data_IF_715757347765
#
_entry.id   IF_715757347765
#
_cell.length_a   1.000
_cell.length_b   1.000
_cell.length_c   1.000
_cell.angle_alpha   90.00
_cell.angle_beta   90.00
_cell.angle_gamma   90.00
#
_symmetry.space_group_name_H-M   'P 1'
#
loop_
_entity.id
_entity.type
_entity.pdbx_description
1 polymer ?
#
# COMPACT_ATOMS: atom_id res chain seq x y z
N UNK A 1 -5.62 10.26 -2.82
CA UNK A 1 -6.43 10.43 -4.24
C UNK A 1 -5.64 11.69 -4.94
N UNK A 2 -5.79 12.66 -4.44
CA UNK A 2 -4.80 13.98 -5.21
C UNK A 2 -3.52 13.89 -5.85
N UNK A 3 -2.80 12.67 -5.28
CA UNK A 3 -1.36 12.57 -6.15
C UNK A 3 -1.62 11.28 -7.03
N UNK A 4 -2.29 10.66 -7.39
CA UNK A 4 -2.83 9.92 -8.59
C UNK A 4 -3.39 10.96 -9.88
N UNK A 5 -3.64 12.01 -9.83
CA UNK A 5 -4.25 12.89 -10.66
C UNK A 5 -3.21 13.74 -11.29
N UNK A 6 -2.53 13.85 -10.30
CA UNK A 6 -0.91 14.65 -11.05
C UNK A 6 -0.25 14.01 -12.12
N UNK A 7 -0.05 12.17 -11.41
CA UNK A 7 0.83 11.57 -12.56
C UNK A 7 -0.16 11.22 -13.88
N UNK A 8 -1.44 11.13 -13.91
CA UNK A 8 -2.59 11.13 -14.82
C UNK A 8 -1.89 12.45 -15.66
N UNK A 9 -2.39 13.30 -15.30
CA UNK A 9 -2.07 14.33 -16.51
C UNK A 9 -1.03 14.41 -17.08
N UNK A 10 0.32 14.18 -16.31
CA UNK A 10 1.29 14.36 -16.86
C UNK A 10 2.06 12.95 -17.98
N UNK A 11 0.74 11.54 -17.80
CA UNK A 11 1.10 10.36 -18.09
C UNK A 11 1.05 10.59 -19.79
N UNK A 12 1.12 11.54 -20.83
CA UNK A 12 1.05 11.94 -22.13
C UNK A 12 0.01 11.55 -22.64
N UNK A 13 -1.21 11.18 -22.03
CA UNK A 13 -2.62 11.17 -22.90
C UNK A 13 -3.60 12.33 -22.81
N UNK A 14 -3.68 13.12 -21.85
CA UNK A 14 -4.25 14.67 -21.78
C UNK A 14 -3.31 15.37 -22.33
N UNK A 15 -2.03 15.64 -21.76
CA UNK A 15 -0.95 16.73 -22.52
C UNK A 15 0.21 15.84 -23.30
N UNK A 16 0.16 15.89 -24.19
CA UNK A 16 1.28 15.11 -25.19
C UNK A 16 2.46 15.52 -24.63
N UNK A 17 3.79 14.45 -24.85
CA UNK A 17 5.26 14.92 -24.59
C UNK A 17 5.66 16.28 -25.49
N UNK A 18 4.95 16.69 -26.64
CA UNK A 18 5.76 17.92 -26.86
C UNK A 18 5.29 19.58 -26.79
N UNK A 19 3.67 18.86 -25.56
CA UNK A 19 3.28 20.20 -25.12
C UNK A 19 3.90 20.46 -23.96
N UNK A 20 4.24 19.21 -23.10
CA UNK A 20 4.58 19.69 -21.96
C UNK A 20 5.88 20.18 -21.53
N UNK A 21 6.12 21.40 -21.00
CA UNK A 21 7.43 22.31 -20.77
C UNK A 21 8.34 21.77 -20.41
N UNK A 22 9.66 22.16 -21.10
CA UNK A 22 11.07 21.03 -20.88
C UNK A 22 11.77 20.60 -19.22
N UNK A 23 10.83 21.76 -18.47
CA UNK A 23 11.26 21.92 -17.35
C UNK A 23 10.61 20.80 -16.20
N UNK A 24 9.42 20.06 -16.76
CA UNK A 24 8.78 19.39 -16.39
C UNK A 24 8.68 18.04 -16.66
N UNK A 25 9.44 17.76 -17.99
CA UNK A 25 9.21 16.65 -18.30
C UNK A 25 10.10 15.28 -18.13
N UNK A 26 10.96 15.91 -16.76
CA UNK A 26 11.37 14.76 -15.83
C UNK A 26 9.68 13.49 -14.98
N UNK A 27 8.65 14.59 -14.71
CA UNK A 27 8.05 13.94 -14.42
C UNK A 27 6.90 13.63 -15.11
N UNK A 28 6.99 13.23 -16.64
CA UNK A 28 6.91 12.64 -17.20
C UNK A 28 7.20 11.27 -17.53
N UNK A 29 8.63 11.35 -16.96
CA UNK A 29 9.50 10.03 -17.25
C UNK A 29 9.41 9.11 -15.91
N UNK A 30 9.38 10.00 -14.61
CA UNK A 30 9.20 9.25 -13.57
C UNK A 30 7.80 8.50 -13.65
N UNK A 31 6.70 9.12 -13.73
CA UNK A 31 5.27 8.19 -13.64
C UNK A 31 4.87 7.07 -14.18
N UNK A 32 4.46 6.04 -13.67
CA UNK A 32 4.24 4.78 -14.19
C UNK A 32 3.55 4.47 -14.88
N UNK A 33 2.58 5.40 -15.09
CA UNK A 33 1.48 5.69 -15.80
C UNK A 33 1.83 5.78 -17.44
N UNK A 34 2.36 7.09 -17.57
CA UNK A 34 3.17 7.28 -18.90
C UNK A 34 3.77 5.77 -19.45
N UNK A 35 4.35 5.08 -18.88
CA UNK A 35 5.49 3.60 -19.40
C UNK A 35 4.31 2.70 -19.78
N UNK A 36 3.07 2.57 -19.11
CA UNK A 36 2.36 1.62 -19.16
C UNK A 36 1.31 2.01 -20.31
N UNK A 37 0.74 3.53 -20.31
CA UNK A 37 0.05 3.80 -21.57
C UNK A 37 0.99 3.73 -22.50
N UNK A 38 2.08 4.06 -22.92
CA UNK A 38 3.21 3.73 -23.90
C UNK A 38 2.52 2.61 -24.17
N UNK A 39 3.19 1.25 -23.63
CA UNK A 39 3.47 -0.19 -23.42
C UNK A 39 2.25 -0.43 -24.46
N UNK A 40 0.88 -0.06 -23.88
CA UNK A 40 -0.64 -0.50 -24.31
C UNK A 40 -0.74 -0.11 -25.64
N UNK A 41 -0.43 1.56 -25.91
CA UNK A 41 -0.64 1.64 -26.67
C UNK A 41 0.06 1.11 -28.29
N UNK A 42 1.20 0.61 -27.98
CA UNK A 42 2.45 -0.15 -29.07
C UNK A 42 2.12 -0.93 -28.97
N UNK A 43 1.74 -1.85 -28.08
CA UNK A 43 1.38 -2.85 -28.03
C UNK A 43 -0.28 -3.39 -29.01
N UNK A 44 -0.90 -2.34 -28.38
CA UNK A 44 -2.78 -2.33 -29.42
C UNK A 44 -2.23 -1.96 -30.90
N UNK A 45 -1.44 -0.98 -31.26
CA UNK A 45 -2.04 -0.37 -32.71
C UNK A 45 -0.77 -1.31 -33.60
N UNK A 46 0.73 -1.41 -33.06
CA UNK A 46 1.52 -2.55 -33.90
C UNK A 46 1.44 -3.83 -33.75
N UNK A 47 0.20 -4.32 -33.22
CA UNK A 47 -0.94 -5.86 -33.69
C UNK A 47 -0.64 -5.55 -35.21
N UNK A 48 -1.15 -7.51 -35.29
CA UNK A 48 -1.04 -7.48 -37.14
C UNK A 48 -2.53 -7.17 -37.51
N UNK A 49 -3.81 -7.17 -36.83
CA UNK A 49 -4.92 -6.22 -37.30
C UNK A 49 -4.64 -4.57 -38.00
N UNK A 50 -3.76 -4.06 -37.12
CA UNK A 50 -3.41 -2.60 -36.68
C UNK A 50 -2.47 -2.26 -37.56
N UNK A 51 -1.78 -2.65 -38.03
CA UNK A 51 -0.06 -2.43 -38.49
C UNK A 51 -0.46 -2.70 -39.88
N UNK A 52 -1.36 -2.24 -40.65
CA UNK A 52 -2.13 -2.76 -41.76
C UNK A 52 -1.84 -1.64 -42.88
N UNK A 53 -1.57 -1.38 -44.39
CA UNK A 53 -1.38 -0.39 -45.06
C UNK A 53 -2.58 0.37 -45.51
N UNK A 54 -3.79 -0.57 -45.52
CA UNK A 54 -4.92 -0.38 -45.91
C UNK A 54 -6.23 -0.78 -44.47
N UNK A 55 -7.06 0.18 -44.19
CA UNK A 55 -8.05 0.06 -43.16
C UNK A 55 -9.15 0.87 -43.40
N UNK A 56 -10.26 0.28 -43.64
CA UNK A 56 -11.08 0.76 -43.96
C UNK A 56 -11.83 1.42 -45.00
N UNK A 57 -10.71 1.16 -45.93
CA UNK A 57 -10.90 1.48 -47.54
C UNK A 57 -9.86 2.56 -47.57
N UNK A 58 -9.04 2.97 -46.69
CA UNK A 58 -7.98 4.19 -46.78
C UNK A 58 -6.78 3.50 -46.89
N UNK A 59 -6.01 3.80 -47.71
CA UNK A 59 -4.58 3.34 -47.94
C UNK A 59 -3.47 4.44 -47.31
N UNK A 60 -3.05 4.27 -46.17
CA UNK A 60 -2.14 5.16 -45.05
C UNK A 60 -0.39 4.66 -45.90
N UNK A 61 -0.67 3.89 -46.51
CA UNK A 61 0.62 3.57 -47.11
C UNK A 61 1.03 4.73 -48.33
N UNK A 62 0.08 4.58 -49.34
CA UNK A 62 0.21 5.71 -49.99
C UNK A 62 0.49 7.12 -49.74
N UNK A 63 -0.43 7.12 -49.03
CA UNK A 63 -0.68 8.81 -48.26
C UNK A 63 0.26 8.90 -47.71
N UNK A 64 0.56 8.69 -46.53
CA UNK A 64 1.06 9.13 -45.57
C UNK A 64 2.62 8.56 -45.43
N UNK A 65 2.65 7.15 -46.31
CA UNK A 65 4.21 6.91 -46.41
C UNK A 65 4.44 5.79 -45.25
N UNK A 66 3.33 5.81 -44.10
CA UNK A 66 3.50 5.01 -42.68
C UNK A 66 2.43 3.81 -43.12
N UNK A 67 2.24 3.01 -41.99
CA UNK A 67 1.44 2.16 -42.10
C UNK A 67 0.35 2.54 -40.51
N UNK A 68 -0.66 2.14 -40.76
CA UNK A 68 -2.27 2.87 -39.83
C UNK A 68 -2.06 3.09 -38.50
N UNK A 69 -0.84 1.32 -38.03
CA UNK A 69 -0.82 1.79 -36.64
C UNK A 69 0.44 2.84 -36.06
N UNK A 70 1.40 2.62 -36.76
CA UNK A 70 2.67 3.64 -36.97
C UNK A 70 2.20 5.43 -36.74
N UNK A 71 1.10 5.59 -38.16
CA UNK A 71 0.39 6.78 -38.05
C UNK A 71 -0.35 7.42 -36.82
N UNK A 72 -1.06 6.12 -36.29
CA UNK A 72 -1.83 6.98 -35.08
C UNK A 72 -1.21 7.03 -33.71
N UNK A 73 -0.06 6.36 -33.61
CA UNK A 73 0.72 6.45 -32.48
C UNK A 73 1.40 7.65 -32.84
N UNK A 74 2.03 8.13 -33.78
CA UNK A 74 3.10 9.41 -34.39
C UNK A 74 2.07 10.87 -33.97
N UNK A 75 0.40 10.71 -34.26
CA UNK A 75 -0.34 11.32 -34.03
C UNK A 75 -0.56 11.78 -32.11
N UNK A 76 -0.08 10.87 -31.55
CA UNK A 76 -0.31 10.79 -30.12
C UNK A 76 1.21 11.60 -29.59
N UNK A 77 2.06 11.69 -30.39
CA UNK A 77 3.47 11.94 -30.28
C UNK A 77 3.84 10.74 -29.16
N UNK A 78 4.18 9.20 -29.46
CA UNK A 78 4.41 8.01 -29.32
C UNK A 78 5.34 7.47 -29.76
N UNK A 79 6.44 6.50 -29.23
CA UNK A 79 7.22 6.26 -29.60
C UNK A 79 6.67 4.92 -30.53
N UNK A 80 7.34 4.23 -31.96
CA UNK A 80 6.60 3.83 -32.71
C UNK A 80 7.50 2.45 -32.35
N UNK A 81 8.22 2.17 -32.28
CA UNK A 81 9.24 1.07 -31.99
C UNK A 81 8.35 -0.33 -30.86
N UNK A 82 8.39 -1.26 -31.28
CA UNK A 82 8.03 -2.65 -30.63
C UNK A 82 9.25 -2.55 -29.37
N UNK A 83 10.22 -1.95 -29.18
CA UNK A 83 10.90 -2.60 -27.95
C UNK A 83 10.36 -1.50 -26.86
N UNK A 84 9.80 -0.77 -27.08
CA UNK A 84 8.95 -0.02 -26.18
C UNK A 84 8.22 -0.35 -24.97
N UNK A 85 7.66 -1.97 -25.88
CA UNK A 85 7.08 -2.50 -24.96
C UNK A 85 7.64 -3.15 -23.71
N UNK A 86 8.43 -3.52 -23.82
CA UNK A 86 9.86 -4.02 -23.05
C UNK A 86 10.55 -3.37 -22.07
N UNK A 87 10.98 -2.19 -22.69
CA UNK A 87 11.58 -1.32 -21.77
C UNK A 87 10.07 -0.86 -20.06
N UNK A 88 8.79 -0.25 -21.00
CA UNK A 88 8.00 -0.61 -20.19
C UNK A 88 7.41 -1.22 -19.11
N UNK A 89 7.15 -3.01 -19.43
CA UNK A 89 7.66 -3.97 -18.36
C UNK A 89 8.54 -4.39 -17.71
N UNK A 90 9.87 -3.72 -18.13
CA UNK A 90 10.56 -4.01 -17.01
C UNK A 90 10.59 -2.77 -16.06
N UNK A 91 10.42 -1.46 -16.66
CA UNK A 91 10.26 -0.04 -15.73
C UNK A 91 9.43 -0.36 -14.50
N UNK A 92 7.92 -0.75 -15.27
CA UNK A 92 6.79 -1.03 -14.30
C UNK A 92 7.34 -2.31 -13.00
N UNK A 93 8.21 -2.77 -13.76
CA UNK A 93 8.86 -4.53 -12.62
C UNK A 93 9.59 -3.69 -11.48
N UNK A 94 10.36 -2.76 -11.95
CA UNK A 94 11.28 -2.23 -11.41
C UNK A 94 10.87 -1.63 -10.24
N UNK A 95 10.02 -0.88 -10.80
CA UNK A 95 9.17 0.36 -9.78
C UNK A 95 8.62 -0.58 -8.63
N UNK A 96 7.69 -1.50 -9.32
CA UNK A 96 6.76 -2.15 -8.07
C UNK A 96 7.93 -2.96 -6.84
N UNK A 97 9.23 -3.19 -7.34
CA UNK A 97 10.53 -4.25 -6.60
C UNK A 97 11.03 -2.60 -5.59
N UNK A 98 11.21 -1.80 -6.17
CA UNK A 98 11.44 -0.29 -5.62
C UNK A 98 10.39 0.31 -4.58
N UNK A 99 9.35 0.51 -4.74
CA UNK A 99 8.21 0.13 -3.93
C UNK A 99 7.96 -0.78 -2.57
N UNK A 100 8.04 -1.91 -3.08
CA UNK A 100 7.77 -3.12 -1.95
C UNK A 100 9.20 -2.59 -1.39
N UNK A 101 10.78 -2.78 -1.45
CA UNK A 101 11.48 -2.58 -0.67
C UNK A 101 11.23 -1.12 0.14
N UNK A 102 11.17 0.02 -0.38
CA UNK A 102 10.61 0.90 0.10
C UNK A 102 9.36 0.78 1.59
N UNK A 103 8.73 0.18 0.91
CA UNK A 103 7.98 0.08 2.30
C UNK A 103 8.19 -1.18 3.21
N UNK A 104 8.79 -1.74 2.95
CA UNK A 104 9.80 -2.66 3.77
C UNK A 104 10.80 -2.06 4.73
N UNK A 105 11.64 -1.01 4.18
CA UNK A 105 12.25 -0.08 5.09
C UNK A 105 11.77 0.79 5.69
N UNK A 106 10.58 0.99 5.39
CA UNK A 106 9.24 2.05 6.12
C UNK A 106 8.95 1.64 7.89
N UNK A 107 8.50 -0.29 7.29
CA UNK A 107 7.78 -0.74 8.54
C UNK A 107 9.43 -0.73 9.25
N UNK A 108 10.53 -0.99 8.75
CA UNK A 108 11.49 -1.38 9.71
C UNK A 108 12.07 -0.36 10.41
N UNK A 109 11.46 1.14 10.06
CA UNK A 109 12.49 2.14 10.65
C UNK A 109 11.33 2.96 10.93
N UNK A 110 10.35 2.67 10.70
CA UNK A 110 9.49 4.07 11.13
C UNK A 110 8.29 2.77 12.19
N UNK A 111 8.72 3.44 13.26
CA UNK A 111 8.42 2.99 14.43
C UNK A 111 6.73 3.60 14.69
N UNK A 112 5.68 2.16 14.17
CA UNK A 112 4.28 2.84 14.37
C UNK A 112 4.17 3.25 15.77
N UNK A 113 4.60 4.58 16.81
CA UNK A 113 4.05 4.63 18.09
C UNK A 113 2.99 4.50 18.10
N UNK A 114 2.75 3.25 19.24
CA UNK A 114 1.08 2.55 19.32
C UNK A 114 0.01 4.19 19.58
N UNK A 115 -0.48 4.00 19.57
CA UNK A 115 -1.39 5.75 20.07
C UNK A 115 -1.41 5.62 21.31
N UNK A 116 -1.32 7.15 21.82
CA UNK A 116 -1.02 7.26 23.27
C UNK A 116 -1.62 6.95 24.30
N UNK A 117 -2.46 6.29 24.05
CA UNK A 117 -3.76 5.55 25.10
C UNK A 117 -3.49 4.23 25.27
N UNK A 118 -2.66 3.83 24.82
CA UNK A 118 -1.84 2.18 24.82
C UNK A 118 -0.04 2.36 25.46
N UNK A 119 -0.56 2.80 26.64
CA UNK A 119 1.07 2.77 27.39
C UNK A 119 1.37 0.68 27.68
N UNK A 120 1.87 0.54 26.93
CA UNK A 120 2.58 -0.68 27.76
C UNK A 120 3.75 -0.82 27.89
N UNK A 121 4.54 0.09 28.83
CA UNK A 121 5.72 0.13 29.60
C UNK A 121 6.00 -0.95 30.07
N UNK A 122 7.02 -1.80 29.52
CA UNK A 122 6.86 -3.49 30.34
C UNK A 122 7.64 -2.24 31.44
N UNK A 123 6.89 -2.43 32.53
CA UNK A 123 7.22 -2.71 34.07
C UNK A 123 8.22 -3.63 34.66
N UNK A 124 9.52 -3.25 34.65
CA UNK A 124 10.60 -4.11 35.16
C UNK A 124 9.80 -4.73 35.85
N UNK A 125 9.75 -6.13 35.93
CA UNK A 125 9.61 -7.22 37.00
C UNK A 125 11.08 -7.06 37.92
N UNK A 126 10.69 -6.23 38.70
CA UNK A 126 11.67 -6.75 39.78
C UNK A 126 11.65 -8.31 40.20
N UNK A 127 12.78 -8.69 40.28
CA UNK A 127 13.07 -10.43 40.46
C UNK A 127 11.67 -11.03 41.68
N UNK A 128 10.92 -10.70 41.83
CA UNK A 128 9.84 -11.50 42.82
C UNK A 128 9.70 -13.21 42.42
N UNK A 129 10.53 -13.77 43.28
CA UNK A 129 10.78 -14.72 43.17
C UNK A 129 9.68 -15.75 43.37
N UNK A 130 9.06 -16.73 42.20
CA UNK A 130 7.68 -16.81 42.54
C UNK A 130 7.65 -18.19 43.06
N UNK A 131 6.87 -17.76 44.30
CA UNK A 131 7.29 -19.09 45.59
C UNK A 131 5.79 -19.68 45.37
N UNK A 132 6.03 -21.35 44.77
CA UNK A 132 4.66 -22.08 44.41
C UNK A 132 4.27 -22.17 45.91
N UNK A 133 2.87 -21.48 45.68
CA UNK A 133 1.81 -21.78 46.75
C UNK A 133 0.98 -22.96 45.80
N UNK A 134 0.95 -24.39 47.31
CA UNK A 134 0.18 -25.17 47.30
C UNK A 134 -1.42 -24.79 47.67
N UNK A 135 -2.72 -25.00 46.88
CA UNK A 135 -3.63 -24.53 47.56
C UNK A 135 -4.20 -25.53 48.24
N UNK A 136 -4.47 -25.38 49.67
CA UNK A 136 -5.05 -26.23 51.00
C UNK A 136 -6.29 -26.83 50.05
N UNK A 137 -6.44 -28.19 49.51
CA UNK A 137 -7.24 -29.28 49.37
C UNK A 137 -6.59 -30.25 50.07
N UNK A 138 -7.05 -30.58 51.55
CA UNK A 138 -6.74 -31.74 51.96
C UNK A 138 -7.34 -31.72 53.13
N UNK A 139 -8.21 -32.76 53.40
CA UNK A 139 -9.24 -33.00 54.48
C UNK A 139 -7.89 -33.78 55.67
N UNK A 140 -7.44 -32.65 56.46
CA UNK A 140 -6.59 -32.97 57.89
C UNK A 140 -6.83 -31.71 58.16
N UNK A 141 -7.36 -30.67 58.78
CA UNK A 141 -7.03 -29.31 59.29
C UNK A 141 -6.88 -29.87 60.88
N UNK A 142 -5.00 -30.33 61.15
CA UNK A 142 -4.88 -30.19 62.89
C UNK A 142 -3.43 -29.79 62.78
N UNK A 143 -3.07 -28.56 63.14
CA UNK A 143 -1.97 -28.16 63.68
C UNK A 143 -1.22 -27.53 62.30
N UNK A 144 -1.11 -26.00 62.40
CA UNK A 144 -0.20 -25.40 61.43
C UNK A 144 -0.76 -23.75 61.83
N UNK A 145 -0.34 -22.81 62.26
CA UNK A 145 -0.45 -22.14 62.85
C UNK A 145 0.32 -20.86 62.03
N UNK A 146 0.19 -20.88 60.57
CA UNK A 146 1.09 -19.96 59.34
C UNK A 146 -0.45 -19.78 58.36
N UNK A 147 -1.40 -19.24 58.68
CA UNK A 147 -2.25 -18.52 57.84
C UNK A 147 -1.40 -17.14 57.21
N UNK A 148 -0.41 -17.59 55.97
CA UNK A 148 -0.26 -16.49 55.35
C UNK A 148 -1.47 -15.26 54.60
N UNK A 149 -1.32 -14.07 55.13
CA UNK A 149 -1.96 -13.04 54.66
C UNK A 149 -1.34 -12.60 53.40
N UNK A 150 -1.47 -12.72 52.28
CA UNK A 150 -1.19 -12.38 50.92
C UNK A 150 -2.13 -10.66 51.10
N UNK A 151 -0.93 -10.00 51.44
CA UNK A 151 -1.22 -8.28 51.19
C UNK A 151 -1.65 -8.10 49.64
N UNK A 152 -2.44 -7.93 49.06
CA UNK A 152 -2.95 -7.87 48.13
C UNK A 152 -2.32 -6.02 47.64
N UNK A 153 -1.44 -5.22 47.44
CA UNK A 153 -0.83 -4.09 47.37
C UNK A 153 -2.13 -3.64 46.15
N UNK A 154 -3.26 -2.75 46.76
CA UNK A 154 -4.47 -1.97 46.19
C UNK A 154 -4.03 -1.30 45.34
N UNK A 155 -3.56 -1.70 43.39
CA UNK A 155 -3.21 -0.94 42.60
C UNK A 155 -3.96 0.09 42.64
N UNK A 156 -3.50 1.37 42.37
CA UNK A 156 -4.90 2.35 42.29
C UNK A 156 -5.48 2.01 40.66
N UNK A 157 -6.48 1.83 40.76
CA UNK A 157 -7.33 1.39 39.60
C UNK A 157 -7.44 3.41 38.92
N UNK A 158 -6.80 3.19 37.90
CA UNK A 158 -7.39 4.67 37.16
C UNK A 158 -8.10 4.46 36.19
N UNK A 159 -9.47 3.69 36.33
CA UNK A 159 -10.48 3.95 36.03
C UNK A 159 -11.42 4.64 36.84
N UNK A 160 -12.40 5.39 36.53
CA UNK A 160 -13.98 5.65 36.96
C UNK A 160 -14.26 4.21 36.77
N UNK A 161 -15.54 3.38 37.46
CA UNK A 161 -16.11 2.35 37.59
C UNK A 161 -17.80 3.15 37.16
N UNK A 162 -17.88 3.19 36.08
CA UNK A 162 -19.18 3.43 35.55
C UNK A 162 -20.04 2.42 35.89
N UNK A 163 -20.89 2.12 36.65
CA UNK A 163 -21.86 1.18 37.48
C UNK A 163 -23.52 1.42 36.25
N UNK A 164 -23.28 0.45 35.26
CA UNK A 164 -24.82 0.38 34.75
C UNK A 164 -25.20 -0.83 35.32
N UNK A 165 -26.49 0.24 35.82
CA UNK A 165 -27.85 -0.62 36.42
C UNK A 165 -29.17 -0.23 35.48
N UNK A 166 -29.46 -1.62 35.00
CA UNK A 166 -30.93 -1.66 34.29
C UNK A 166 -31.97 -0.97 35.25
N UNK A 167 -32.71 -0.23 35.81
CA UNK A 167 -34.15 0.28 36.52
C UNK A 167 -35.24 -0.28 35.29
N UNK A 168 -35.85 -0.80 35.44
CA UNK A 168 -37.35 -1.88 35.26
C UNK A 168 -37.31 -2.52 34.02
N UNK A 169 -36.65 -3.58 34.41
CA UNK A 169 -36.62 -4.53 33.12
C UNK A 169 -37.88 -4.79 33.68
N UNK A 170 -39.03 -5.14 32.67
CA UNK A 170 -40.51 -5.70 31.93
C UNK A 170 -39.99 -6.66 30.62
N UNK A 171 -40.14 -8.08 31.30
CA UNK A 171 -40.42 -9.64 30.60
C UNK A 171 -42.07 -9.41 30.33
N UNK A 172 -42.49 -9.10 28.87
CA UNK A 172 -43.56 -9.66 28.43
C UNK A 172 -44.20 -10.75 28.56
#
# INVERSE_FOLDING_TARGET
MVSVLVFVVFAGFIVTKSQIPDYFTWAHWISPITWSLKALAVNQYRSDPMDVCVYEGVDYCATYGLKMGEYYLGLFGMDTEKEWVAYGIIYTAAMYVVFMLLSYLALEFIRYEVPENVDVSEKTVEDESYTRLETPTNKNAANGTDGYVVDIDNREKNFTPVTVAFQDLWYS
#
